data_IF_269060053542
#
_entry.id   IF_269060053542
#
_cell.length_a   1.000
_cell.length_b   1.000
_cell.length_c   1.000
_cell.angle_alpha   90.00
_cell.angle_beta   90.00
_cell.angle_gamma   90.00
#
_symmetry.space_group_name_H-M   'P 1'
#
loop_
_entity.id
_entity.type
_entity.pdbx_description
1 polymer ?
#
# COMPACT_ATOMS: atom_id res chain seq x y z
N UNK A 1 -0.75 -8.99 -21.70
CA UNK A 1 -1.48 -8.63 -20.73
C UNK A 1 -3.32 -8.84 -21.22
N UNK A 2 -3.72 -10.37 -21.03
CA UNK A 2 -4.89 -10.23 -20.86
C UNK A 2 -6.03 -10.21 -19.67
N UNK A 3 -6.76 -9.67 -19.59
CA UNK A 3 -7.94 -9.75 -17.91
C UNK A 3 -7.91 -11.04 -17.92
N UNK A 4 -8.58 -11.82 -18.46
CA UNK A 4 -8.28 -13.47 -18.24
C UNK A 4 -7.03 -13.89 -17.61
N UNK A 5 -5.94 -13.49 -18.09
CA UNK A 5 -4.49 -13.94 -17.09
C UNK A 5 -4.26 -13.37 -15.74
N UNK A 6 -5.10 -11.92 -15.84
CA UNK A 6 -4.53 -11.22 -14.62
C UNK A 6 -5.73 -12.15 -13.60
N UNK A 7 -6.91 -12.68 -13.78
CA UNK A 7 -8.17 -13.22 -12.94
C UNK A 7 -7.13 -14.56 -12.25
N UNK A 8 -6.65 -15.10 -12.81
CA UNK A 8 -6.45 -16.46 -12.35
C UNK A 8 -5.03 -16.07 -10.86
N UNK A 9 -4.24 -14.98 -11.71
CA UNK A 9 -3.48 -15.07 -10.49
C UNK A 9 -4.06 -13.62 -9.47
N UNK A 10 -5.61 -13.20 -9.58
CA UNK A 10 -6.02 -12.38 -8.35
C UNK A 10 -6.97 -12.82 -8.23
N UNK A 11 -6.75 -14.24 -7.54
CA UNK A 11 -7.71 -14.62 -6.77
C UNK A 11 -7.12 -14.35 -5.43
N UNK A 12 -7.17 -12.61 -4.76
CA UNK A 12 -6.76 -12.19 -3.41
C UNK A 12 -7.97 -11.28 -3.17
N UNK A 13 -8.30 -10.92 -2.21
CA UNK A 13 -9.73 -10.44 -1.52
C UNK A 13 -9.46 -8.91 -2.13
N UNK A 14 -10.34 -8.39 -2.66
CA UNK A 14 -10.51 -6.93 -2.69
C UNK A 14 -10.25 -5.64 -1.94
N UNK A 15 -9.18 -5.17 -2.27
CA UNK A 15 -8.47 -3.93 -1.49
C UNK A 15 -9.76 -2.81 -1.08
N UNK A 16 -9.30 -2.37 -0.57
CA UNK A 16 -9.69 -1.00 -0.01
C UNK A 16 -9.42 -0.08 -0.78
N UNK A 17 -10.34 0.82 -1.36
CA UNK A 17 -10.37 1.91 -2.29
C UNK A 17 -9.59 3.04 -1.38
N UNK A 18 -8.73 3.96 -2.01
CA UNK A 18 -7.60 4.93 -1.38
C UNK A 18 -8.72 5.83 -0.75
N UNK A 19 -8.33 6.48 0.70
CA UNK A 19 -9.22 7.30 0.98
C UNK A 19 -8.93 8.66 0.21
N UNK A 20 -7.99 9.22 -0.76
CA UNK A 20 -7.89 10.36 -1.61
C UNK A 20 -8.94 10.08 -2.95
N UNK A 21 -10.01 8.71 -3.53
CA UNK A 21 -10.63 9.20 -4.48
C UNK A 21 -11.92 9.67 -3.84
N UNK A 22 -12.64 10.25 -4.64
CA UNK A 22 -13.72 10.88 -4.53
C UNK A 22 -14.77 9.77 -4.01
N UNK A 23 -15.78 10.82 -3.21
CA UNK A 23 -17.25 9.83 -2.87
C UNK A 23 -17.61 8.81 -3.38
N UNK A 24 -17.96 8.93 -4.80
CA UNK A 24 -18.43 8.53 -6.10
C UNK A 24 -17.80 6.92 -5.89
N UNK A 25 -16.27 6.67 -6.05
CA UNK A 25 -15.70 6.09 -6.07
C UNK A 25 -15.48 5.21 -4.58
N UNK A 26 -15.45 5.70 -3.62
CA UNK A 26 -15.52 5.16 -2.79
C UNK A 26 -16.50 4.22 -2.08
N UNK A 27 -17.68 3.81 -2.63
CA UNK A 27 -18.50 2.92 -2.53
C UNK A 27 -18.37 2.10 -3.53
N UNK A 28 -17.60 1.97 -4.28
CA UNK A 28 -16.73 0.78 -5.16
C UNK A 28 -15.99 -0.03 -4.14
N UNK A 29 -15.43 -1.10 -5.25
CA UNK A 29 -14.14 -2.09 -4.94
C UNK A 29 -13.13 -1.79 -5.84
N UNK A 30 -11.62 -2.60 -5.30
CA UNK A 30 -11.65 -2.63 -6.18
C UNK A 30 -10.76 -3.66 -6.66
N UNK A 31 -11.15 -3.32 -8.48
CA UNK A 31 -11.71 -4.45 -9.10
C UNK A 31 -10.98 -5.61 -9.37
N UNK A 32 -10.49 -6.94 -8.63
CA UNK A 32 -10.09 -8.07 -8.86
C UNK A 32 -8.63 -8.33 -7.91
N UNK A 33 -8.43 -6.63 -6.66
CA UNK A 33 -7.36 -6.37 -6.00
C UNK A 33 -6.26 -6.45 -7.71
N UNK A 34 -6.65 -5.64 -8.88
CA UNK A 34 -6.10 -4.77 -9.67
C UNK A 34 -5.52 -3.55 -8.61
N UNK A 35 -4.50 -3.16 -8.08
CA UNK A 35 -3.76 -2.09 -7.67
C UNK A 35 -2.02 -2.56 -7.62
N UNK A 36 -1.53 -1.36 -7.69
CA UNK A 36 -0.04 -1.22 -7.75
C UNK A 36 0.79 -0.19 -6.76
N UNK A 37 1.40 0.05 -6.20
CA UNK A 37 2.49 1.11 -5.53
C UNK A 37 3.48 1.18 -6.26
N UNK A 38 4.08 1.80 -6.38
CA UNK A 38 5.48 2.28 -6.84
C UNK A 38 6.06 3.54 -6.46
N UNK A 39 7.38 3.17 -6.36
CA UNK A 39 8.80 4.13 -5.39
C UNK A 39 9.71 4.72 -6.65
N UNK A 40 9.81 5.48 -6.63
CA UNK A 40 11.08 6.45 -7.08
C UNK A 40 12.05 7.53 -6.37
N UNK A 41 12.94 6.62 -5.70
CA UNK A 41 13.97 7.47 -5.18
C UNK A 41 15.19 7.72 -6.07
N UNK A 42 15.71 8.80 -6.15
CA UNK A 42 17.27 9.45 -5.89
C UNK A 42 17.58 10.82 -5.33
N UNK A 43 19.09 10.14 -4.95
CA UNK A 43 19.45 11.19 -3.80
C UNK A 43 20.00 12.01 -4.47
N UNK A 44 20.80 11.94 -6.01
CA UNK A 44 21.29 13.38 -6.18
C UNK A 44 20.51 14.50 -7.42
N UNK A 45 19.23 14.24 -7.03
CA UNK A 45 18.06 15.21 -7.42
C UNK A 45 16.90 15.10 -6.25
N UNK A 46 17.59 14.99 -4.90
CA UNK A 46 16.48 14.98 -4.06
C UNK A 46 14.69 14.62 -4.17
N UNK A 47 14.61 13.18 -5.03
CA UNK A 47 13.15 12.69 -5.58
C UNK A 47 13.18 11.78 -4.19
N UNK A 48 12.09 12.18 -4.45
CA UNK A 48 11.57 10.72 -3.58
C UNK A 48 10.07 10.93 -3.57
N UNK A 49 9.98 10.07 -4.61
CA UNK A 49 8.60 10.31 -5.22
C UNK A 49 7.31 8.37 -5.31
N UNK A 50 5.99 9.10 -5.22
CA UNK A 50 5.53 7.55 -4.94
C UNK A 50 4.23 7.95 -6.21
N UNK A 51 4.01 6.69 -6.63
CA UNK A 51 2.67 6.69 -7.50
C UNK A 51 1.96 5.07 -7.32
N UNK A 52 0.57 5.65 -7.09
CA UNK A 52 -0.26 4.66 -6.69
C UNK A 52 -1.28 4.18 -8.21
N UNK A 53 -1.77 3.18 -8.12
CA UNK A 53 -2.88 2.95 -9.43
C UNK A 53 -3.78 2.21 -9.23
N UNK A 54 -5.59 2.35 -8.75
CA UNK A 54 -6.53 1.39 -8.70
C UNK A 54 -7.08 0.79 -9.66
N UNK A 55 -7.59 0.15 -10.09
CA UNK A 55 -9.24 -0.12 -11.08
C UNK A 55 -10.03 0.09 -9.94
N UNK A 56 -10.76 0.75 -9.80
CA UNK A 56 -11.61 0.68 -8.86
C UNK A 56 -13.71 0.24 -9.43
N UNK A 57 -14.02 -0.78 -9.34
CA UNK A 57 -15.18 -1.41 -9.77
C UNK A 57 -16.63 -0.72 -9.03
N UNK A 58 -17.54 0.35 -10.03
CA UNK A 58 -18.94 0.88 -9.25
C UNK A 58 -20.06 -0.12 -10.31
N UNK A 59 -21.08 0.77 -9.65
CA UNK A 59 -22.21 0.11 -10.99
C UNK A 59 -22.62 0.39 -11.84
N UNK A 60 -21.56 1.95 -12.77
CA UNK A 60 -21.57 2.77 -13.31
C UNK A 60 -21.01 2.23 -14.50
N UNK A 61 -19.88 1.21 -14.15
CA UNK A 61 -18.56 0.68 -14.76
C UNK A 61 -17.03 0.23 -14.19
N UNK A 62 -16.03 0.25 -14.90
CA UNK A 62 -14.95 0.11 -14.00
C UNK A 62 -13.89 1.50 -14.21
N UNK A 63 -13.59 1.96 -13.52
CA UNK A 63 -12.73 3.36 -13.82
C UNK A 63 -11.25 3.42 -13.10
N UNK A 64 -10.08 3.58 -13.47
CA UNK A 64 -9.04 3.93 -12.97
C UNK A 64 -8.46 5.04 -12.02
N UNK A 65 -8.42 4.92 -11.02
CA UNK A 65 -7.72 5.71 -9.93
C UNK A 65 -6.32 6.06 -9.96
N UNK A 66 -5.55 7.19 -10.00
CA UNK A 66 -4.33 7.16 -10.07
C UNK A 66 -4.20 8.14 -8.68
N UNK A 67 -3.19 7.90 -8.05
CA UNK A 67 -2.68 9.22 -7.44
C UNK A 67 -0.63 9.08 -7.15
N UNK A 68 -0.49 10.52 -7.32
CA UNK A 68 1.36 10.63 -7.18
C UNK A 68 2.18 11.76 -6.28
N UNK A 69 2.91 11.63 -5.84
CA UNK A 69 3.85 12.63 -5.47
C UNK A 69 4.88 12.45 -4.70
N UNK A 70 5.18 13.52 -3.85
CA UNK A 70 6.39 13.45 -3.37
C UNK A 70 5.67 12.44 -1.79
N UNK A 71 6.58 11.47 -1.36
CA UNK A 71 6.47 10.71 -0.52
C UNK A 71 6.44 11.42 1.01
N UNK A 72 4.96 10.72 1.63
CA UNK A 72 4.23 12.14 3.06
C UNK A 72 3.56 12.84 2.52
N UNK A 73 3.39 13.34 1.38
CA UNK A 73 2.19 14.59 0.83
C UNK A 73 0.96 14.47 0.27
N UNK A 74 0.46 14.97 0.23
CA UNK A 74 -1.33 14.54 -0.18
C UNK A 74 -1.54 14.35 -1.65
N UNK A 75 0.28 14.99 -2.27
CA UNK A 75 -0.25 14.56 -4.02
C UNK A 75 -1.23 15.33 -4.80
N UNK A 76 -1.06 14.31 -6.15
CA UNK A 76 -2.45 15.09 -6.73
C UNK A 76 -2.82 13.59 -7.17
N UNK A 77 -3.81 13.65 -8.04
CA UNK A 77 -5.26 11.91 -8.04
C UNK A 77 -5.38 12.60 -9.62
N UNK A 78 -5.40 11.72 -10.42
CA UNK A 78 -6.83 11.88 -11.45
C UNK A 78 -7.44 10.51 -11.52
N UNK A 79 -8.53 10.50 -12.27
CA UNK A 79 -9.83 9.65 -12.73
C UNK A 79 -9.62 9.52 -13.97
N UNK A 80 -9.66 7.97 -14.87
CA UNK A 80 -10.04 8.01 -16.26
C UNK A 80 -11.16 7.24 -16.01
N UNK A 81 -12.06 7.34 -17.20
CA UNK A 81 -13.85 6.47 -16.94
C UNK A 81 -14.81 7.04 -16.32
N UNK A 82 -16.15 6.41 -16.71
CA UNK A 82 -16.18 4.90 -16.38
C UNK A 82 -15.96 4.41 -17.68
N UNK A 83 -15.27 3.34 -17.81
CA UNK A 83 -15.17 2.70 -19.06
C UNK A 83 -15.67 0.67 -18.94
N UNK A 84 -15.13 0.30 -20.22
CA UNK A 84 -15.29 -1.31 -19.64
C UNK A 84 -14.39 -1.82 -19.57
N UNK A 85 -14.64 -3.03 -18.75
CA UNK A 85 -13.64 -3.71 -17.86
C UNK A 85 -12.18 -3.97 -18.46
N UNK A 86 -11.70 -4.63 -19.78
CA UNK A 86 -10.91 -4.62 -20.58
C UNK A 86 -10.24 -3.63 -20.74
N UNK A 87 -10.62 -2.19 -21.20
CA UNK A 87 -10.26 -0.92 -21.81
C UNK A 87 -9.03 -0.68 -20.53
N UNK A 88 -9.44 -0.40 -19.35
CA UNK A 88 -9.92 -0.18 -17.83
C UNK A 88 -8.33 -1.06 -18.15
N UNK A 89 -8.71 -2.21 -17.74
CA UNK A 89 -7.17 -3.08 -18.25
C UNK A 89 -6.15 -2.44 -18.41
N UNK A 90 -6.41 -2.54 -20.02
CA UNK A 90 -5.54 -1.94 -20.55
C UNK A 90 -4.80 -0.62 -20.31
N UNK A 91 -5.37 0.32 -20.14
CA UNK A 91 -5.20 1.45 -19.60
C UNK A 91 -4.35 1.49 -18.30
N UNK A 92 -4.66 0.56 -17.30
CA UNK A 92 -4.16 0.27 -15.88
C UNK A 92 -2.11 -0.22 -16.31
N UNK A 93 -2.31 -1.23 -17.25
CA UNK A 93 -1.72 -2.12 -17.75
C UNK A 93 -0.46 -0.94 -18.72
N UNK A 94 -1.21 -0.47 -19.49
CA UNK A 94 0.35 1.38 -20.47
C UNK A 94 0.41 1.82 -19.44
N UNK A 95 -0.48 2.02 -18.41
CA UNK A 95 0.52 3.35 -17.16
C UNK A 95 1.38 2.69 -16.43
N UNK A 96 1.55 1.59 -16.09
CA UNK A 96 2.20 0.74 -15.51
C UNK A 96 3.60 0.58 -16.22
N UNK A 97 3.55 -0.40 -17.01
CA UNK A 97 4.89 -0.40 -18.10
C UNK A 97 5.14 1.21 -18.51
N UNK A 98 4.26 2.39 -18.55
CA UNK A 98 5.22 3.95 -18.80
C UNK A 98 6.09 4.26 -17.73
N UNK A 99 5.76 3.75 -16.31
CA UNK A 99 6.34 4.01 -15.15
C UNK A 99 7.54 3.49 -14.92
N UNK A 100 7.28 1.83 -15.28
CA UNK A 100 8.09 0.92 -14.30
C UNK A 100 9.11 0.60 -15.94
N UNK A 101 9.12 0.57 -16.66
CA UNK A 101 9.37 0.56 -18.22
C UNK A 101 9.36 -1.13 -18.68
N UNK A 102 8.31 -1.97 -17.55
CA UNK A 102 8.56 -3.64 -17.72
C UNK A 102 6.65 -3.54 -17.70
N UNK A 103 6.51 -4.40 -18.62
CA UNK A 103 5.26 -5.15 -18.47
C UNK A 103 4.06 -5.22 -17.38
N UNK A 104 3.27 -5.51 -17.95
CA UNK A 104 2.21 -5.72 -16.17
C UNK A 104 2.65 -7.33 -15.89
N UNK A 105 2.54 -8.15 -16.86
CA UNK A 105 3.06 -9.67 -16.70
C UNK A 105 4.26 -10.21 -15.85
N UNK A 106 5.08 -9.19 -16.23
CA UNK A 106 6.66 -9.42 -15.73
C UNK A 106 6.84 -8.23 -14.48
N UNK A 107 5.79 -8.10 -13.96
CA UNK A 107 5.91 -7.41 -12.51
C UNK A 107 6.48 -7.40 -11.42
N UNK A 108 7.06 -8.95 -11.38
CA UNK A 108 7.86 -9.74 -10.25
C UNK A 108 9.26 -9.07 -10.77
N UNK A 109 9.60 -9.21 -11.98
CA UNK A 109 11.40 -9.39 -12.58
C UNK A 109 11.20 -7.84 -12.79
N UNK A 110 10.82 -6.37 -11.83
CA UNK A 110 11.29 -5.35 -11.94
C UNK A 110 11.99 -5.02 -11.46
N UNK A 111 13.56 -4.42 -12.02
CA UNK A 111 14.62 -4.26 -11.25
C UNK A 111 15.04 -2.93 -11.42
N UNK A 112 15.44 -1.88 -10.58
CA UNK A 112 16.09 -0.62 -10.79
C UNK A 112 16.23 0.10 -11.69
N UNK A 113 16.12 0.92 -12.12
CA UNK A 113 16.31 1.49 -13.27
C UNK A 113 16.73 2.96 -13.29
N UNK A 114 17.42 3.93 -13.31
CA UNK A 114 17.85 5.09 -13.59
C UNK A 114 16.57 5.88 -14.05
N UNK A 115 15.93 6.78 -13.29
CA UNK A 115 14.63 7.40 -13.80
C UNK A 115 13.34 6.67 -14.02
N UNK A 116 13.29 5.43 -13.62
CA UNK A 116 12.04 4.51 -13.58
C UNK A 116 11.34 4.83 -12.50
N UNK A 117 10.34 4.04 -12.07
CA UNK A 117 9.60 3.45 -10.97
C UNK A 117 9.83 1.93 -10.43
N UNK A 118 10.00 1.85 -9.27
CA UNK A 118 10.09 0.10 -8.76
C UNK A 118 9.03 -0.20 -7.85
N UNK A 119 8.66 -1.36 -8.21
CA UNK A 119 7.22 -1.91 -7.65
C UNK A 119 7.70 -2.03 -6.06
N UNK A 120 6.74 -1.59 -5.24
CA UNK A 120 6.78 -1.38 -3.75
C UNK A 120 5.73 -2.86 -3.47
N UNK A 121 6.05 -3.82 -2.94
CA UNK A 121 5.33 -4.93 -2.65
C UNK A 121 4.48 -4.74 -1.24
N UNK A 122 3.17 -4.34 -1.15
CA UNK A 122 2.29 -3.94 0.22
C UNK A 122 2.11 -5.36 0.80
N UNK A 123 1.43 -5.69 1.69
CA UNK A 123 1.33 -6.80 2.73
C UNK A 123 -0.33 -6.45 2.40
N UNK A 124 -0.91 -7.64 1.49
CA UNK A 124 -1.95 -7.56 1.48
C UNK A 124 -2.93 -8.30 2.62
N UNK A 125 -3.98 -8.04 3.53
CA UNK A 125 -4.55 -8.38 4.80
C UNK A 125 -5.29 -9.76 4.24
N UNK A 126 -4.04 -11.12 3.86
CA UNK A 126 -4.61 -12.18 3.85
C UNK A 126 -5.50 -12.52 5.05
N UNK A 127 -6.76 -12.69 4.68
CA UNK A 127 -8.06 -13.08 5.52
C UNK A 127 -7.59 -14.65 6.46
N UNK A 128 -6.44 -15.45 6.19
CA UNK A 128 -5.57 -16.13 6.60
C UNK A 128 -4.57 -16.48 7.65
N UNK A 129 -4.25 -14.92 7.88
CA UNK A 129 -3.39 -15.06 8.88
C UNK A 129 -4.43 -14.44 10.44
N UNK A 130 -3.89 -15.44 11.50
CA UNK A 130 -4.69 -15.09 13.22
C UNK A 130 -3.85 -13.84 13.35
N UNK A 131 -3.71 -13.20 12.20
CA UNK A 131 -3.38 -11.37 12.51
C UNK A 131 -4.63 -10.83 12.90
N UNK A 132 -5.72 -11.22 12.62
CA UNK A 132 -6.85 -9.93 13.08
C UNK A 132 -6.59 -9.34 14.47
N UNK A 133 -6.05 -8.08 14.46
CA UNK A 133 -7.03 -7.57 15.69
C UNK A 133 -8.46 -7.93 15.99
N UNK A 134 -8.68 -8.79 16.89
CA UNK A 134 -10.27 -8.97 17.34
C UNK A 134 -10.73 -7.85 16.93
N UNK A 135 -11.85 -8.41 15.75
CA UNK A 135 -12.55 -7.42 15.23
C UNK A 135 -12.93 -6.32 15.51
N UNK A 136 -13.18 -4.97 14.95
CA UNK A 136 -13.94 -3.90 14.95
C UNK A 136 -15.59 -4.76 15.53
N UNK A 137 -15.88 -5.19 16.81
CA UNK A 137 -17.14 -5.15 17.42
C UNK A 137 -17.11 -3.84 17.82
N UNK A 138 -18.97 -3.44 17.55
CA UNK A 138 -19.44 -2.03 18.30
C UNK A 138 -18.03 -1.54 19.38
N UNK A 139 -18.23 -0.75 18.84
CA UNK A 139 -16.93 0.13 19.74
C UNK A 139 -18.37 0.38 21.08
N UNK A 140 -17.59 -0.49 22.36
CA UNK A 140 -17.94 -0.25 23.52
C UNK A 140 -18.05 0.96 24.40
N UNK A 141 -19.23 1.97 23.92
CA UNK A 141 -19.14 3.25 24.61
C UNK A 141 -19.54 2.81 26.09
N UNK A 142 -18.29 2.85 27.10
CA UNK A 142 -18.42 2.55 28.01
C UNK A 142 -17.38 1.99 29.02
N UNK A 143 -16.70 2.91 30.38
CA UNK A 143 -15.57 1.90 30.76
C UNK A 143 -15.70 0.35 30.77
N UNK A 144 -14.78 -0.35 29.85
CA UNK A 144 -15.05 -1.66 30.40
C UNK A 144 -14.04 -2.21 31.44
N UNK A 145 -14.81 -2.37 32.69
CA UNK A 145 -13.99 -3.10 34.13
C UNK A 145 -13.32 -4.18 33.44
N UNK A 146 -11.72 -4.00 33.42
CA UNK A 146 -10.76 -4.54 33.38
C UNK A 146 -10.42 -5.55 34.58
N UNK A 147 -10.94 -6.84 34.24
CA UNK A 147 -10.13 -7.82 35.13
C UNK A 147 -8.70 -7.83 35.82
N UNK A 148 -8.22 -7.43 35.08
CA UNK A 148 -6.51 -7.53 35.36
C UNK A 148 -5.94 -6.92 36.71
N UNK A 149 -4.96 -7.14 36.90
CA UNK A 149 -4.53 -6.42 38.46
C UNK A 149 -3.62 -5.08 37.94
N UNK A 150 -3.88 -4.30 38.99
CA UNK A 150 -3.56 -2.81 38.15
C UNK A 150 -2.06 -2.97 37.50
N UNK A 151 -1.21 -3.43 37.83
CA UNK A 151 0.33 -3.84 37.50
C UNK A 151 0.65 -3.99 36.16
N UNK A 152 -0.08 -5.49 36.09
CA UNK A 152 -0.72 -6.37 34.36
C UNK A 152 -0.84 -4.63 33.90
N UNK A 153 -2.24 -3.84 34.35
CA UNK A 153 -2.86 -3.27 33.29
C UNK A 153 -2.09 -1.73 33.08
N UNK A 154 -0.67 -1.45 34.17
CA UNK A 154 -0.12 -0.52 33.66
C UNK A 154 0.83 -1.06 32.99
N UNK A 155 1.22 -2.35 33.27
CA UNK A 155 2.18 -2.61 32.13
C UNK A 155 1.71 -3.12 30.59
N UNK A 156 0.61 -3.48 30.41
CA UNK A 156 0.21 -3.32 29.25
C UNK A 156 -0.20 -1.94 28.88
N UNK A 157 -0.43 -1.46 28.68
CA UNK A 157 -0.62 0.38 28.67
C UNK A 157 0.47 0.95 28.32
N UNK A 158 2.10 0.67 28.80
CA UNK A 158 2.91 1.16 28.36
C UNK A 158 3.90 0.33 27.59
N UNK A 159 3.31 -0.96 27.23
CA UNK A 159 3.78 -1.93 25.99
C UNK A 159 3.04 -1.63 25.02
N UNK A 160 1.63 -1.29 24.98
CA UNK A 160 0.67 -0.65 23.74
C UNK A 160 0.62 0.83 23.94
N UNK A 161 1.25 1.87 24.11
CA UNK A 161 1.74 2.95 24.20
C UNK A 161 1.60 3.65 22.65
N UNK A 162 0.93 3.79 22.02
CA UNK A 162 0.93 4.64 20.47
C UNK A 162 2.04 6.07 20.87
N UNK A 163 1.89 6.45 22.36
CA UNK A 163 2.32 7.76 22.20
C UNK A 163 4.08 7.21 22.16
N UNK A 164 4.61 6.63 22.89
CA UNK A 164 5.86 5.89 23.02
C UNK A 164 6.37 5.33 21.82
N UNK A 165 5.66 4.26 21.24
CA UNK A 165 6.12 3.81 19.71
C UNK A 165 6.10 5.20 18.58
N UNK A 166 5.38 6.06 18.43
CA UNK A 166 4.85 7.09 18.10
C UNK A 166 6.47 8.15 18.24
N UNK A 167 6.50 8.42 19.01
CA UNK A 167 8.17 8.73 19.78
C UNK A 167 9.20 8.28 18.72
N UNK A 168 9.46 7.01 19.29
CA UNK A 168 10.48 6.22 19.51
C UNK A 168 10.88 6.00 17.77
N UNK A 169 9.05 5.76 16.85
CA UNK A 169 9.70 5.75 15.08
C UNK A 169 10.79 7.03 14.95
N UNK A 170 9.46 8.23 15.55
CA UNK A 170 10.61 9.65 14.85
C UNK A 170 11.91 9.80 15.63
N UNK A 171 12.22 9.18 16.68
CA UNK A 171 13.55 9.04 16.66
C UNK A 171 14.55 8.72 16.52
N UNK A 172 13.89 7.20 15.17
CA UNK A 172 14.86 6.85 14.30
C UNK A 172 14.69 7.03 12.77
N UNK A 173 14.26 8.41 13.05
CA UNK A 173 13.80 9.51 11.29
C UNK A 173 12.75 8.77 11.10
N UNK A 174 11.94 7.75 11.55
CA UNK A 174 10.97 6.66 10.81
C UNK A 174 9.40 8.09 11.03
N UNK A 175 8.81 8.72 9.95
CA UNK A 175 7.87 9.54 10.34
C UNK A 175 6.57 8.62 10.10
N UNK A 176 5.82 8.16 10.99
CA UNK A 176 4.79 7.09 10.99
C UNK A 176 3.88 7.85 9.87
N UNK A 177 3.47 9.12 9.93
CA UNK A 177 2.91 9.91 8.82
C UNK A 177 3.35 10.02 7.45
N UNK A 178 4.71 9.94 7.47
CA UNK A 178 5.20 9.30 6.25
C UNK A 178 5.95 8.24 6.16
N UNK A 179 4.69 7.55 6.46
CA UNK A 179 4.60 5.83 6.35
C UNK A 179 3.45 5.60 5.41
N UNK A 180 3.43 6.71 4.17
CA UNK A 180 1.54 6.68 3.52
C UNK A 180 1.74 5.45 2.60
N UNK A 181 2.58 4.46 2.91
CA UNK A 181 2.70 3.31 1.60
C UNK A 181 1.97 1.95 2.43
N UNK A 182 1.43 2.36 3.41
CA UNK A 182 0.97 1.21 4.20
C UNK A 182 1.90 0.09 4.95
N UNK A 183 1.27 -1.06 5.05
CA UNK A 183 2.16 -2.13 5.31
C UNK A 183 2.71 -3.17 4.38
N UNK A 184 4.09 -2.77 4.80
CA UNK A 184 5.12 -3.61 3.66
C UNK A 184 5.38 -5.27 3.69
N UNK A 185 5.31 -5.75 2.75
CA UNK A 185 4.90 -7.12 2.56
C UNK A 185 6.70 -7.81 3.60
N UNK A 186 6.15 -8.76 4.26
CA UNK A 186 7.64 -9.52 4.73
C UNK A 186 8.77 -9.85 3.89
N UNK A 187 8.40 -10.07 2.43
CA UNK A 187 9.36 -10.54 0.97
C UNK A 187 9.80 -8.82 1.57
N UNK A 188 9.16 -7.59 1.33
CA UNK A 188 9.60 -6.44 1.01
C UNK A 188 10.79 -6.13 2.28
N UNK A 189 10.17 -6.33 3.39
CA UNK A 189 11.19 -5.69 4.59
C UNK A 189 12.18 -7.18 4.30
N UNK A 190 12.67 -8.24 3.77
CA UNK A 190 14.17 -8.76 3.74
C UNK A 190 15.06 -8.56 2.75
N UNK A 191 14.19 -7.95 1.71
CA UNK A 191 14.90 -7.20 0.40
C UNK A 191 16.28 -6.32 1.10
N UNK A 192 14.70 -5.26 2.00
CA UNK A 192 14.95 -4.20 2.67
C UNK A 192 16.51 -4.25 3.56
N UNK A 193 16.56 -5.65 3.90
CA UNK A 193 17.53 -5.91 4.74
C UNK A 193 18.67 -6.39 4.25
N UNK A 194 18.60 -7.44 3.11
CA UNK A 194 19.28 -7.66 2.20
C UNK A 194 20.63 -6.35 1.65
N UNK A 195 19.60 -5.29 1.15
CA UNK A 195 20.02 -4.01 0.56
C UNK A 195 21.25 -3.51 1.92
N UNK A 196 20.83 -3.34 3.03
CA UNK A 196 21.51 -2.98 4.46
C UNK A 196 22.81 -3.78 4.76
N UNK A 197 22.58 -4.35 4.08
CA UNK A 197 23.91 -6.14 4.63
C UNK A 197 24.66 -5.66 3.42
N UNK A 198 24.41 -5.63 1.96
CA UNK A 198 25.76 -5.45 0.93
C UNK A 198 25.99 -3.81 1.19
N UNK A 199 25.20 -2.14 1.81
CA UNK A 199 25.66 -1.57 2.03
C UNK A 199 27.29 -1.48 3.27
N UNK A 200 26.79 -2.25 4.09
CA UNK A 200 27.53 -2.20 5.20
C UNK A 200 29.06 -3.24 4.79
N UNK A 201 28.92 -4.16 3.85
CA UNK A 201 30.26 -4.65 3.30
C UNK A 201 31.05 -4.26 2.09
N UNK A 202 29.97 -3.00 1.67
CA UNK A 202 30.95 -1.98 0.90
C UNK A 202 31.33 -0.55 1.49
N UNK A 203 31.05 -0.55 2.92
CA UNK A 203 31.77 0.61 3.75
C UNK A 203 32.96 0.03 4.23
#
# INVERSE_FOLDING_TARGET
ASLASAKSSAQTAAGQVDPGAPPHLQSGTVFQGLEYMLNQTNIGENNNKYYKAQLIETPLGVSLFTKWGRVGAAGQTQIVGPVDSDHAFQLFCKKFQSKTGVPWDDRAEIKPKRGKYCLVEMKREDTSAPNTPAGKGPALKGPVSCSLDRETQSLMELIFSEDMFNTSMKDMNIDPEKLPLGALSQAQVQRGFEALEELQSAL
#
